data_IF_977488541416
#
_entry.id   IF_977488541416
#
_cell.length_a   1.000
_cell.length_b   1.000
_cell.length_c   1.000
_cell.angle_alpha   90.00
_cell.angle_beta   90.00
_cell.angle_gamma   90.00
#
_symmetry.space_group_name_H-M   'P 1'
#
loop_
_entity.id
_entity.type
_entity.pdbx_description
1 polymer ?
#
# COMPACT_ATOMS: atom_id res chain seq x y z
N UNK A 1 -19.43 1.10 40.66
CA UNK A 1 -18.95 0.45 39.28
C UNK A 1 -17.67 1.18 38.99
N UNK A 2 -16.33 0.41 39.11
CA UNK A 2 -15.27 1.19 39.03
C UNK A 2 -15.37 0.64 37.37
N UNK A 3 -15.11 1.52 36.43
CA UNK A 3 -14.53 0.76 34.95
C UNK A 3 -13.24 1.46 35.08
N UNK A 4 -12.48 -0.13 34.87
CA UNK A 4 -11.14 -0.28 34.98
C UNK A 4 -10.64 0.82 33.77
N UNK A 5 -9.79 1.82 33.93
CA UNK A 5 -9.15 2.42 32.34
C UNK A 5 -7.91 1.72 32.00
N UNK A 6 -7.99 1.01 30.79
CA UNK A 6 -6.98 0.15 30.31
C UNK A 6 -5.81 0.54 30.07
N UNK A 7 -4.62 0.95 30.75
CA UNK A 7 -3.64 1.33 30.26
C UNK A 7 -3.16 1.19 29.08
N UNK A 8 -3.24 2.24 28.05
CA UNK A 8 -1.98 1.78 27.26
C UNK A 8 -0.74 1.84 27.69
N UNK A 9 -0.17 0.85 27.51
CA UNK A 9 1.56 0.96 28.09
C UNK A 9 2.35 1.82 27.37
N UNK A 10 2.23 2.74 26.95
CA UNK A 10 3.58 3.49 26.87
C UNK A 10 5.04 2.88 27.80
N UNK A 11 5.31 2.06 27.02
CA UNK A 11 6.21 1.38 27.44
C UNK A 11 6.93 0.40 25.87
N UNK A 12 7.26 0.89 25.10
CA UNK A 12 8.75 0.22 24.57
C UNK A 12 9.36 2.02 23.59
N UNK A 13 9.81 3.08 24.25
CA UNK A 13 10.16 3.54 23.17
C UNK A 13 10.93 4.98 24.31
N UNK A 14 12.38 4.83 24.42
CA UNK A 14 12.94 5.96 25.49
C UNK A 14 12.81 5.36 27.33
N UNK A 15 13.85 4.84 27.39
CA UNK A 15 13.81 4.47 28.45
C UNK A 15 14.66 5.53 29.45
N UNK A 16 13.49 6.85 29.92
CA UNK A 16 14.10 7.97 30.84
C UNK A 16 12.92 8.45 31.45
N UNK A 17 12.46 7.71 32.57
CA UNK A 17 11.83 8.23 33.66
C UNK A 17 12.26 9.86 34.16
N UNK A 18 11.51 10.63 33.62
CA UNK A 18 11.68 12.13 34.30
C UNK A 18 10.34 12.46 35.01
N UNK A 19 10.85 12.54 36.83
CA UNK A 19 9.51 12.61 37.24
C UNK A 19 8.59 13.66 37.04
N UNK A 20 7.44 13.14 37.39
CA UNK A 20 6.63 14.22 37.25
C UNK A 20 6.27 15.37 37.90
N UNK A 21 7.05 15.81 38.88
CA UNK A 21 7.11 16.29 39.92
C UNK A 21 7.95 18.00 39.47
N UNK A 22 8.86 18.10 38.37
CA UNK A 22 9.90 19.01 38.38
C UNK A 22 9.15 20.08 37.32
N UNK A 23 7.59 19.78 37.02
CA UNK A 23 6.94 20.48 36.05
C UNK A 23 6.36 21.57 37.15
N UNK A 24 7.45 22.81 36.61
CA UNK A 24 7.30 24.30 37.81
C UNK A 24 5.80 24.61 37.07
N UNK A 25 5.21 25.21 37.83
CA UNK A 25 3.25 25.41 38.10
C UNK A 25 3.58 27.14 37.30
N UNK A 26 4.23 27.70 37.12
CA UNK A 26 4.74 28.71 36.77
C UNK A 26 5.22 28.74 34.56
N UNK A 27 5.33 27.66 34.27
CA UNK A 27 4.68 27.19 33.02
C UNK A 27 3.49 27.12 32.49
N UNK A 28 2.50 26.86 33.42
CA UNK A 28 1.06 26.65 33.07
C UNK A 28 0.51 27.30 32.84
N UNK A 29 0.89 29.14 33.57
CA UNK A 29 0.06 30.30 33.20
C UNK A 29 0.67 31.40 31.83
N UNK A 30 1.51 30.69 31.23
CA UNK A 30 1.98 31.84 30.20
C UNK A 30 1.33 31.17 28.90
N UNK A 31 -0.29 30.68 28.78
CA UNK A 31 -1.09 30.11 27.68
C UNK A 31 -1.77 31.62 27.76
N UNK A 32 -1.44 32.72 26.67
CA UNK A 32 -2.70 33.36 26.25
C UNK A 32 -4.07 32.81 25.74
N UNK A 33 -5.20 33.46 26.77
CA UNK A 33 -6.33 32.90 26.64
C UNK A 33 -6.47 33.40 25.45
N UNK A 34 -6.57 33.60 24.34
CA UNK A 34 -6.87 34.08 23.41
C UNK A 34 -7.52 33.18 22.38
N UNK A 35 -8.75 33.43 21.74
CA UNK A 35 -9.28 32.81 21.80
C UNK A 35 -9.83 32.71 19.90
N UNK A 36 -8.42 31.74 19.65
CA UNK A 36 -8.15 31.89 18.34
C UNK A 36 -7.73 30.25 18.11
N UNK A 37 -8.85 29.23 17.64
CA UNK A 37 -8.54 28.35 17.64
C UNK A 37 -7.12 28.03 16.86
N UNK A 38 -6.17 26.86 17.63
CA UNK A 38 -5.09 26.25 16.85
C UNK A 38 -5.47 25.76 15.42
N UNK A 39 -4.63 25.95 14.47
CA UNK A 39 -4.91 25.44 13.32
C UNK A 39 -5.36 23.63 13.56
N UNK A 40 -6.82 23.13 13.15
CA UNK A 40 -6.82 21.74 13.41
C UNK A 40 -5.69 20.92 12.53
N UNK A 41 -5.01 19.74 12.98
CA UNK A 41 -4.08 19.45 11.96
C UNK A 41 -4.93 19.37 10.83
N UNK A 42 -4.93 19.75 10.04
CA UNK A 42 -5.17 19.39 8.45
C UNK A 42 -4.77 18.13 8.55
N UNK A 43 -6.05 17.03 8.97
CA UNK A 43 -5.59 15.05 8.69
C UNK A 43 -5.78 15.60 7.20
N UNK A 44 -4.75 15.40 6.33
CA UNK A 44 -4.78 15.60 4.67
C UNK A 44 -5.43 14.17 4.53
N UNK A 45 -7.19 14.30 3.50
CA UNK A 45 -7.69 12.82 3.15
C UNK A 45 -6.79 12.07 2.93
N UNK A 46 -6.64 10.80 3.79
CA UNK A 46 -6.09 10.12 3.30
C UNK A 46 -6.79 9.68 1.81
N UNK A 47 -6.48 9.54 0.67
CA UNK A 47 -6.59 9.72 -0.32
C UNK A 47 -7.11 7.80 -0.10
N UNK A 48 -8.48 7.81 -0.22
CA UNK A 48 -8.96 6.67 -0.33
C UNK A 48 -8.59 6.20 -1.48
N UNK A 49 -7.61 5.01 -2.37
CA UNK A 49 -7.68 4.37 -3.72
C UNK A 49 -9.15 4.43 -4.47
N UNK A 50 -9.68 5.52 -5.61
CA UNK A 50 -10.54 5.97 -5.93
C UNK A 50 -10.47 4.47 -7.16
N UNK A 51 -12.00 3.98 -7.30
CA UNK A 51 -11.97 2.47 -7.85
C UNK A 51 -11.73 2.11 -9.29
N UNK A 52 -11.18 3.55 -10.07
CA UNK A 52 -10.23 3.02 -11.34
C UNK A 52 -8.78 3.01 -10.94
N UNK A 53 -8.45 3.08 -10.05
CA UNK A 53 -6.91 2.69 -9.36
C UNK A 53 -6.76 1.70 -9.28
N UNK A 54 -7.77 0.71 -8.44
CA UNK A 54 -7.70 -0.86 -8.69
C UNK A 54 -7.40 -1.51 -9.87
N UNK A 55 -8.28 -0.67 -11.20
CA UNK A 55 -8.10 -1.77 -12.23
C UNK A 55 -7.10 -1.35 -13.03
N UNK A 56 -6.72 -0.06 -12.45
CA UNK A 56 -4.95 -0.04 -13.17
C UNK A 56 -4.09 -0.90 -12.55
N UNK A 57 -4.09 -1.16 -11.36
CA UNK A 57 -3.15 -1.93 -10.72
C UNK A 57 -3.33 -3.60 -11.19
N UNK A 58 -5.05 -4.04 -11.02
CA UNK A 58 -5.00 -5.17 -12.33
C UNK A 58 -4.68 -5.46 -13.60
N UNK A 59 -4.50 -4.02 -13.93
CA UNK A 59 -3.82 -4.32 -15.91
C UNK A 59 -2.33 -4.36 -15.37
N UNK A 60 -2.02 -3.64 -14.23
CA UNK A 60 -0.04 -3.93 -14.35
C UNK A 60 0.02 -5.19 -14.06
N UNK A 61 -0.34 -6.01 -12.73
CA UNK A 61 -0.11 -7.44 -12.52
C UNK A 61 -0.74 -8.10 -14.12
N UNK A 62 -1.47 -7.47 -14.99
CA UNK A 62 -1.64 -8.70 -16.32
C UNK A 62 -0.75 -8.70 -17.35
N UNK A 63 -0.23 -7.18 -17.11
CA UNK A 63 0.69 -7.05 -18.58
C UNK A 63 2.16 -7.76 -17.63
N UNK A 64 2.41 -7.19 -16.86
CA UNK A 64 3.95 -7.96 -16.03
C UNK A 64 3.39 -9.44 -16.08
N UNK A 65 2.72 -10.04 -15.45
CA UNK A 65 2.70 -11.52 -15.83
C UNK A 65 2.92 -12.12 -17.75
N UNK A 66 2.24 -11.23 -18.42
CA UNK A 66 2.13 -11.10 -19.69
C UNK A 66 3.91 -11.35 -20.51
N UNK A 67 4.00 -9.92 -20.15
CA UNK A 67 6.04 -9.94 -20.04
C UNK A 67 6.55 -10.67 -19.50
N UNK A 68 6.56 -11.28 -18.20
CA UNK A 68 7.46 -12.43 -17.49
C UNK A 68 7.26 -13.67 -18.15
N UNK A 69 5.93 -14.28 -18.87
CA UNK A 69 5.88 -15.44 -19.11
C UNK A 69 6.74 -15.35 -20.62
N UNK A 70 6.56 -14.16 -21.59
CA UNK A 70 7.13 -14.14 -22.69
C UNK A 70 8.38 -13.83 -23.11
N UNK A 71 9.00 -13.38 -21.48
CA UNK A 71 10.20 -13.36 -21.40
C UNK A 71 11.21 -14.69 -21.31
N UNK A 72 10.64 -15.55 -20.69
CA UNK A 72 10.53 -17.14 -20.60
C UNK A 72 10.79 -17.65 -22.19
N UNK A 73 9.84 -17.36 -22.75
CA UNK A 73 9.80 -18.03 -24.19
C UNK A 73 10.70 -17.16 -24.96
N UNK A 74 11.51 -15.96 -24.60
CA UNK A 74 12.35 -15.16 -25.14
C UNK A 74 13.75 -15.60 -24.55
N UNK A 75 14.18 -16.12 -23.86
CA UNK A 75 15.33 -16.75 -23.22
C UNK A 75 15.07 -18.49 -24.05
N UNK A 76 14.02 -19.12 -24.02
CA UNK A 76 14.35 -20.32 -25.12
C UNK A 76 14.94 -20.13 -26.30
N UNK A 77 14.38 -18.98 -27.26
CA UNK A 77 14.45 -18.64 -28.57
C UNK A 77 16.02 -17.97 -28.33
N UNK A 78 16.30 -17.58 -27.40
CA UNK A 78 17.63 -16.90 -27.61
C UNK A 78 18.52 -18.25 -27.32
N UNK A 79 18.47 -19.56 -26.75
CA UNK A 79 18.93 -20.32 -26.23
C UNK A 79 19.40 -21.17 -27.29
N UNK A 80 18.19 -21.11 -28.11
CA UNK A 80 17.90 -22.09 -29.70
C UNK A 80 18.48 -21.40 -31.15
N UNK A 81 19.07 -20.37 -30.93
CA UNK A 81 19.54 -19.77 -31.74
C UNK A 81 18.60 -19.52 -33.17
N UNK A 82 17.07 -19.50 -32.94
CA UNK A 82 15.98 -19.63 -33.42
C UNK A 82 15.90 -18.03 -34.31
N UNK A 83 16.05 -18.24 -35.27
CA UNK A 83 16.02 -16.47 -36.35
C UNK A 83 14.57 -16.46 -36.07
N UNK A 84 13.63 -16.67 -35.74
CA UNK A 84 11.93 -16.65 -35.45
C UNK A 84 12.01 -16.78 -34.23
N UNK A 85 11.10 -16.11 -33.74
CA UNK A 85 10.75 -15.92 -32.22
C UNK A 85 9.42 -16.89 -31.87
N UNK A 86 9.56 -18.29 -32.08
CA UNK A 86 8.07 -18.99 -32.10
C UNK A 86 8.15 -19.42 -30.74
N UNK A 87 8.71 -19.44 -29.42
CA UNK A 87 8.79 -19.66 -28.33
C UNK A 87 7.81 -18.33 -27.47
N UNK A 88 8.89 -17.54 -27.95
CA UNK A 88 8.68 -15.71 -27.35
C UNK A 88 7.02 -15.59 -27.88
N UNK A 89 6.56 -16.18 -28.90
CA UNK A 89 4.94 -15.84 -29.25
C UNK A 89 4.06 -16.96 -28.40
N UNK A 90 4.49 -18.23 -28.30
CA UNK A 90 3.47 -19.18 -27.74
C UNK A 90 3.88 -18.77 -26.47
N UNK A 91 4.88 -18.30 -25.83
CA UNK A 91 4.19 -18.24 -23.99
C UNK A 91 3.91 -16.94 -23.97
N UNK A 92 3.75 -15.81 -24.72
CA UNK A 92 3.26 -14.38 -24.72
C UNK A 92 1.71 -15.22 -24.94
N UNK A 93 1.08 -15.80 -25.85
CA UNK A 93 0.03 -16.33 -26.14
C UNK A 93 -0.90 -17.09 -24.30
N UNK A 94 0.04 -17.81 -24.26
CA UNK A 94 -0.01 -18.70 -22.91
C UNK A 94 -0.49 -17.27 -21.53
N UNK A 95 0.74 -16.98 -21.37
CA UNK A 95 0.84 -15.92 -20.48
C UNK A 95 -0.39 -14.34 -20.67
N UNK A 96 -0.32 -14.14 -21.82
CA UNK A 96 -1.58 -13.33 -22.07
C UNK A 96 -3.02 -13.88 -21.80
N UNK A 97 -3.29 -15.13 -21.89
CA UNK A 97 -4.50 -15.71 -21.68
C UNK A 97 -4.86 -16.33 -19.97
N UNK A 98 -3.49 -16.82 -19.53
CA UNK A 98 -4.11 -16.33 -18.17
C UNK A 98 -3.59 -15.48 -17.43
N UNK A 99 -3.30 -14.25 -17.60
CA UNK A 99 -3.56 -13.13 -17.15
C UNK A 99 -4.87 -12.47 -17.25
N UNK A 100 -5.00 -12.81 -18.62
CA UNK A 100 -6.83 -12.27 -18.84
C UNK A 100 -7.47 -13.17 -18.34
N UNK A 101 -7.72 -14.07 -18.03
CA UNK A 101 -8.74 -15.10 -17.26
C UNK A 101 -8.65 -14.41 -15.94
N UNK A 102 -7.48 -14.07 -15.27
CA UNK A 102 -7.53 -14.01 -13.52
C UNK A 102 -7.51 -12.81 -13.41
N UNK A 103 -7.54 -11.66 -14.42
CA UNK A 103 -8.29 -10.26 -14.73
C UNK A 103 -9.98 -10.16 -14.56
N UNK A 104 -10.06 -10.96 -15.31
CA UNK A 104 -11.64 -11.22 -15.81
C UNK A 104 -12.21 -12.04 -14.01
N UNK A 105 -12.09 -12.84 -13.87
CA UNK A 105 -12.18 -13.11 -12.34
C UNK A 105 -12.52 -12.36 -11.41
N UNK A 106 -11.10 -11.22 -11.08
CA UNK A 106 -11.00 -10.47 -10.27
C UNK A 106 -12.13 -9.28 -10.50
N UNK A 107 -11.70 -8.95 -11.42
CA UNK A 107 -12.90 -7.53 -11.97
C UNK A 107 -14.41 -7.92 -11.45
N UNK A 108 -14.77 -9.40 -11.69
CA UNK A 108 -16.03 -10.47 -11.61
C UNK A 108 -16.31 -10.34 -10.32
N UNK A 109 -15.39 -10.27 -9.27
CA UNK A 109 -15.88 -10.76 -7.84
C UNK A 109 -16.02 -9.32 -7.44
N UNK A 110 -15.73 -7.74 -7.76
CA UNK A 110 -15.37 -6.99 -7.21
C UNK A 110 -16.73 -6.15 -7.57
N UNK A 111 -18.06 -7.20 -8.57
CA UNK A 111 -18.86 -6.95 -9.05
C UNK A 111 -20.31 -6.95 -8.27
N UNK A 112 -20.00 -8.21 -7.72
CA UNK A 112 -20.62 -8.78 -6.75
C UNK A 112 -20.89 -9.00 -4.97
#
# INVERSE_FOLDING_TARGET
>A
MRRSVAGYRLTEQFGHTVPVESIDRRIVNQLPLRGDRAPEPEILPMTTPTGWMKHAGLGIELAGTTIGVAALGYAIDWKMQNKTQYATALFALIGFSFAMFRFIQNVSRENR
#
